data_IF_185498034242
#
_entry.id   IF_185498034242
#
_cell.length_a   1.000
_cell.length_b   1.000
_cell.length_c   1.000
_cell.angle_alpha   90.00
_cell.angle_beta   90.00
_cell.angle_gamma   90.00
#
_symmetry.space_group_name_H-M   'P 1'
#
loop_
_entity.id
_entity.type
_entity.pdbx_description
1 polymer ?
#
# COMPACT_ATOMS: atom_id res chain seq x y z
N UNK A 1 17.86 4.57 -13.43
CA UNK A 1 18.15 5.80 -14.12
C UNK A 1 18.84 6.99 -12.94
N UNK A 2 19.65 7.99 -13.48
CA UNK A 2 19.97 9.27 -12.78
C UNK A 2 18.53 10.07 -12.05
N UNK A 3 17.29 10.08 -13.06
CA UNK A 3 15.95 10.51 -12.38
C UNK A 3 15.34 10.23 -11.17
N UNK A 4 15.75 8.45 -10.81
CA UNK A 4 14.67 7.68 -9.77
C UNK A 4 15.34 8.13 -8.31
N UNK A 5 15.00 8.97 -7.69
CA UNK A 5 14.81 8.77 -6.31
C UNK A 5 15.55 8.27 -5.29
N UNK A 6 16.79 8.08 -4.91
CA UNK A 6 17.68 7.22 -4.05
C UNK A 6 16.49 6.62 -2.90
N UNK A 7 15.37 7.59 -2.51
CA UNK A 7 13.91 7.50 -1.48
C UNK A 7 13.25 7.82 -2.23
N UNK A 8 12.20 7.24 -2.77
CA UNK A 8 11.36 7.66 -3.83
C UNK A 8 9.94 7.97 -3.19
N UNK A 9 10.19 6.80 -2.28
CA UNK A 9 8.56 6.37 -1.14
C UNK A 9 9.14 5.63 -0.01
N UNK A 10 8.22 5.50 0.99
CA UNK A 10 8.40 4.69 1.98
C UNK A 10 6.72 4.19 1.88
N UNK A 11 7.08 2.71 1.77
CA UNK A 11 5.94 1.63 2.78
C UNK A 11 6.31 1.51 4.15
N UNK A 12 4.91 1.54 4.59
CA UNK A 12 4.47 1.16 6.44
C UNK A 12 3.58 0.14 6.43
N UNK A 13 3.46 -0.59 7.42
CA UNK A 13 2.79 -1.58 7.63
C UNK A 13 2.03 -1.33 9.14
N UNK A 14 1.10 -1.09 8.77
CA UNK A 14 0.07 -0.88 10.29
C UNK A 14 -1.07 -1.51 10.32
N UNK A 15 -0.60 -2.99 11.27
CA UNK A 15 -1.80 -3.63 11.62
C UNK A 15 -1.32 -4.75 10.59
N UNK A 16 -2.89 -4.99 9.66
CA UNK A 16 -3.17 -5.70 8.41
C UNK A 16 -2.97 -4.62 7.83
N UNK A 17 -2.61 -3.49 7.70
CA UNK A 17 -3.04 -2.54 6.45
C UNK A 17 -1.84 -2.01 5.98
N UNK A 18 -1.37 -1.27 4.47
CA UNK A 18 -0.28 -1.16 3.93
C UNK A 18 0.01 0.33 3.82
N UNK A 19 0.37 1.23 4.15
CA UNK A 19 0.06 2.62 3.95
C UNK A 19 1.72 2.93 2.68
N UNK A 20 1.19 3.65 1.82
CA UNK A 20 2.33 4.20 1.18
C UNK A 20 2.47 5.84 1.02
N UNK A 21 3.28 6.16 1.05
CA UNK A 21 4.07 7.47 1.08
C UNK A 21 4.94 7.99 0.67
N UNK A 22 4.56 8.72 -0.27
CA UNK A 22 5.67 9.66 -1.43
C UNK A 22 7.09 10.46 -0.74
N UNK A 23 8.12 10.51 -1.09
CA UNK A 23 8.90 11.21 -0.14
C UNK A 23 9.45 12.63 -0.90
N UNK A 24 8.77 12.81 -1.64
CA UNK A 24 8.88 14.19 -2.83
C UNK A 24 10.04 13.63 -3.85
N UNK A 25 8.96 12.38 -4.60
CA UNK A 25 9.65 12.37 -6.33
C UNK A 25 9.22 13.28 -7.04
N UNK A 26 10.29 13.34 -8.13
CA UNK A 26 10.18 14.60 -8.92
C UNK A 26 8.66 14.44 -9.76
N UNK A 27 7.94 13.12 -10.32
CA UNK A 27 7.31 12.83 -11.51
C UNK A 27 5.86 12.51 -10.79
N UNK A 28 5.79 12.01 -9.42
CA UNK A 28 5.10 11.82 -8.26
C UNK A 28 4.86 10.40 -8.46
N UNK A 29 4.04 9.80 -6.99
CA UNK A 29 3.65 8.42 -7.45
C UNK A 29 2.64 8.08 -8.18
N UNK A 30 1.77 7.42 -8.81
CA UNK A 30 0.76 6.91 -9.16
C UNK A 30 0.31 5.01 -8.74
N UNK A 31 -1.32 4.80 -8.09
CA UNK A 31 -1.88 3.82 -7.66
C UNK A 31 -2.79 3.44 -8.61
N UNK A 32 -3.09 2.65 -9.09
CA UNK A 32 -4.24 1.73 -10.05
C UNK A 32 -4.06 3.22 -11.20
N UNK A 33 -3.18 4.18 -11.53
CA UNK A 33 -3.25 5.08 -12.71
C UNK A 33 -3.43 6.64 -11.66
N UNK A 34 -3.71 6.52 -10.63
CA UNK A 34 -3.60 7.71 -10.01
C UNK A 34 -2.96 8.67 -9.24
N UNK A 35 -2.98 9.46 -9.53
CA UNK A 35 -1.70 10.33 -8.94
C UNK A 35 -2.18 9.86 -7.56
N UNK A 36 -0.98 10.20 -6.36
CA UNK A 36 -1.03 9.94 -4.56
C UNK A 36 -0.04 10.73 -4.13
N UNK A 37 0.30 11.18 -2.93
CA UNK A 37 0.89 11.58 -2.02
C UNK A 37 0.98 10.77 -1.04
N UNK A 38 -0.12 10.04 -0.65
CA UNK A 38 -0.16 8.84 0.12
C UNK A 38 -1.42 8.23 0.08
N UNK A 39 -1.47 6.87 0.32
CA UNK A 39 -2.10 6.10 -0.06
C UNK A 39 -2.60 4.83 1.20
N UNK A 40 -3.80 4.34 0.85
CA UNK A 40 -3.99 2.89 2.03
C UNK A 40 -3.86 2.13 0.65
N UNK A 41 -3.04 0.96 0.60
CA UNK A 41 -2.80 0.24 -0.59
C UNK A 41 -3.23 -1.51 0.35
N UNK A 42 -3.81 -2.13 -0.82
CA UNK A 42 -4.35 -3.42 -0.95
C UNK A 42 -3.96 -4.28 -1.65
N UNK A 43 -3.41 -5.74 -1.75
CA UNK A 43 -3.00 -6.55 -2.24
C UNK A 43 -3.96 -6.76 -3.94
N UNK A 44 -2.76 -6.72 -4.52
CA UNK A 44 -2.90 -6.74 -6.22
C UNK A 44 -2.72 -4.81 -6.65
N UNK A 45 -2.81 -4.17 -5.91
CA UNK A 45 -2.25 -2.52 -6.31
C UNK A 45 -1.26 -2.71 -7.16
N UNK A 46 -1.61 -1.98 -8.09
CA UNK A 46 -0.54 -1.33 -8.94
C UNK A 46 0.44 -0.12 -8.62
N UNK A 47 1.20 0.07 -8.21
CA UNK A 47 2.24 1.44 -8.08
C UNK A 47 3.52 1.73 -9.15
N UNK A 48 3.01 2.51 -10.18
CA UNK A 48 4.29 3.11 -10.58
C UNK A 48 4.90 4.52 -10.42
N UNK A 49 6.17 4.60 -10.27
CA UNK A 49 7.13 5.47 -9.68
C UNK A 49 8.21 6.45 -11.15
N UNK A 50 7.64 7.86 -10.75
CA UNK A 50 8.52 8.68 -12.16
C UNK A 50 7.94 7.70 -14.07
N UNK A 51 6.66 7.40 -13.77
CA UNK A 51 5.60 7.06 -15.25
C UNK A 51 6.39 5.50 -15.59
N UNK A 52 7.58 5.39 -15.34
CA UNK A 52 8.37 3.99 -15.79
C UNK A 52 8.51 2.53 -15.14
N UNK A 53 8.37 3.24 -13.65
CA UNK A 53 8.84 2.14 -12.78
C UNK A 53 7.72 1.26 -12.18
N UNK A 54 7.47 0.41 -12.80
CA UNK A 54 5.99 -0.18 -11.98
C UNK A 54 5.86 -1.38 -11.23
N UNK A 55 5.30 -1.48 -10.03
CA UNK A 55 5.41 -2.62 -9.11
C UNK A 55 3.79 -3.09 -8.64
N UNK A 56 3.43 -4.27 -7.96
CA UNK A 56 2.32 -5.06 -7.80
C UNK A 56 2.72 -4.96 -6.07
N UNK A 57 1.71 -4.42 -5.22
CA UNK A 57 1.52 -5.12 -4.03
C UNK A 57 1.00 -6.13 -4.05
N UNK A 58 2.11 -7.25 -3.19
CA UNK A 58 1.90 -8.70 -3.19
C UNK A 58 1.70 -8.35 -1.62
N UNK A 59 0.60 -9.32 -0.83
CA UNK A 59 0.81 -8.78 0.92
C UNK A 59 0.66 -11.05 0.81
N UNK A 60 1.05 -11.18 1.31
CA UNK A 60 1.13 -13.14 1.75
C UNK A 60 0.14 -13.09 2.96
N UNK A 61 -0.58 -14.22 2.37
CA UNK A 61 -1.90 -14.18 3.44
C UNK A 61 -1.23 -14.94 4.22
N UNK A 62 -1.18 -14.82 5.60
CA UNK A 62 -0.82 -16.23 6.04
C UNK A 62 -1.93 -16.57 6.68
N UNK A 63 -2.13 -17.81 6.72
CA UNK A 63 -3.29 -18.58 6.93
C UNK A 63 -4.10 -18.84 8.39
N UNK A 64 -2.68 -18.27 9.33
CA UNK A 64 -2.80 -18.76 10.89
C UNK A 64 -2.84 -17.32 11.35
N UNK A 65 -2.92 -16.10 10.59
CA UNK A 65 -3.35 -14.75 10.79
C UNK A 65 -4.88 -14.32 10.55
N UNK A 66 -5.61 -15.24 9.86
CA UNK A 66 -7.42 -15.11 9.73
C UNK A 66 -7.44 -14.89 11.13
N UNK A 67 -7.77 -13.26 10.88
CA UNK A 67 -8.53 -12.43 12.53
C UNK A 67 -10.20 -13.57 12.11
N UNK A 68 -10.33 -14.05 13.26
CA UNK A 68 -11.56 -14.65 13.65
C UNK A 68 -12.79 -13.84 13.19
N UNK A 69 -13.32 -13.43 12.46
CA UNK A 69 -14.63 -12.68 12.93
C UNK A 69 -14.78 -12.25 14.25
N UNK A 70 -15.06 -11.22 14.63
CA UNK A 70 -15.55 -10.72 16.00
C UNK A 70 -16.88 -11.33 15.88
N UNK A 71 -16.75 -11.98 16.39
CA UNK A 71 -18.36 -12.37 16.85
C UNK A 71 -18.89 -11.05 17.65
N UNK A 72 -19.76 -10.17 16.97
CA UNK A 72 -21.25 -9.33 17.08
C UNK A 72 -21.32 -10.15 18.25
N UNK A 73 -20.95 -9.56 19.52
CA UNK A 73 -22.26 -10.15 20.67
C UNK A 73 -23.79 -9.64 20.29
N UNK A 74 -24.29 -10.66 19.60
CA UNK A 74 -25.80 -10.62 20.08
C UNK A 74 -25.70 -11.51 21.10
N UNK A 75 -26.34 -10.41 22.09
CA UNK A 75 -27.39 -10.79 23.33
C UNK A 75 -26.83 -9.86 23.92
N UNK A 76 -27.68 -8.61 24.80
CA UNK A 76 -27.88 -8.08 26.17
C UNK A 76 -29.37 -6.45 25.81
N UNK A 77 -30.48 -7.91 26.01
CA UNK A 77 -31.92 -7.32 26.50
C UNK A 77 -32.53 -6.99 25.11
#
# INVERSE_FOLDING_TARGET
DPAFAEQHARVEVHGERVLLRDLGSADGTRVNGVAVRHCWLQAGDQVVFDGQHRFVLEVPQDPRRRSLPVEDDASHE
#
